data_IF_659607018371
#
_entry.id   IF_659607018371
#
_cell.length_a   1.000
_cell.length_b   1.000
_cell.length_c   1.000
_cell.angle_alpha   90.00
_cell.angle_beta   90.00
_cell.angle_gamma   90.00
#
_symmetry.space_group_name_H-M   'P 1'
#
loop_
_entity.id
_entity.type
_entity.pdbx_description
1 polymer ?
#
# COMPACT_ATOMS: atom_id res chain seq x y z
N UNK A 1 -15.43 -55.40 10.04
CA UNK A 1 -15.44 -53.91 10.10
C UNK A 1 -15.27 -53.18 9.49
N UNK A 2 -15.59 -52.30 8.12
CA UNK A 2 -15.54 -51.23 7.86
C UNK A 2 -15.59 -49.57 8.90
N UNK A 3 -14.10 -49.15 8.48
CA UNK A 3 -14.32 -47.53 9.05
C UNK A 3 -14.99 -46.96 8.35
N UNK A 4 -15.85 -46.30 8.27
CA UNK A 4 -16.91 -45.83 7.65
C UNK A 4 -15.73 -44.54 7.58
N UNK A 5 -15.25 -43.88 6.56
CA UNK A 5 -14.13 -42.97 6.41
C UNK A 5 -15.04 -41.41 6.93
N UNK A 6 -14.27 -40.97 7.38
CA UNK A 6 -15.01 -39.30 8.46
C UNK A 6 -15.35 -39.15 6.88
N UNK A 7 -16.27 -38.45 6.86
CA UNK A 7 -16.76 -37.65 5.79
C UNK A 7 -16.18 -36.77 4.95
N UNK A 8 -15.46 -36.33 4.20
CA UNK A 8 -14.62 -35.31 3.57
C UNK A 8 -15.74 -33.88 3.39
N UNK A 9 -15.75 -33.20 4.55
CA UNK A 9 -17.37 -32.19 4.63
C UNK A 9 -16.06 -30.90 4.13
N UNK A 10 -15.07 -30.60 4.01
CA UNK A 10 -14.22 -30.19 3.09
C UNK A 10 -14.96 -29.95 1.98
N UNK A 11 -14.04 -31.50 1.24
CA UNK A 11 -14.42 -31.31 -0.43
C UNK A 11 -16.02 -30.94 -0.58
N UNK A 12 -16.62 -30.89 0.13
CA UNK A 12 -18.48 -30.79 -0.14
C UNK A 12 -18.70 -29.49 -0.53
N UNK A 13 -17.88 -28.07 0.54
CA UNK A 13 -18.22 -27.27 0.64
C UNK A 13 -17.80 -26.68 -0.87
N UNK A 14 -18.97 -25.23 -1.43
CA UNK A 14 -19.34 -24.53 -2.03
C UNK A 14 -17.85 -23.83 -2.81
N UNK A 15 -17.54 -23.42 -3.97
CA UNK A 15 -16.57 -23.08 -4.45
C UNK A 15 -16.18 -21.67 -3.59
N UNK A 16 -17.39 -20.78 -3.13
CA UNK A 16 -17.65 -19.30 -2.69
C UNK A 16 -17.21 -19.52 -1.16
N UNK A 17 -17.61 -20.47 -0.46
CA UNK A 17 -16.92 -20.64 0.58
C UNK A 17 -15.58 -20.80 0.88
N UNK A 18 -14.81 -21.70 0.20
CA UNK A 18 -13.72 -22.59 -0.67
C UNK A 18 -12.93 -21.24 -0.73
N UNK A 19 -13.08 -20.09 -2.13
CA UNK A 19 -12.54 -19.01 -1.65
C UNK A 19 -12.45 -18.17 -0.79
N UNK A 20 -13.33 -17.69 0.25
CA UNK A 20 -13.70 -17.00 0.92
C UNK A 20 -12.69 -17.61 1.95
N UNK A 21 -12.50 -19.17 2.60
CA UNK A 21 -11.09 -19.50 3.61
C UNK A 21 -10.22 -19.09 2.59
N UNK A 22 -9.41 -19.43 1.46
CA UNK A 22 -8.14 -18.70 0.98
C UNK A 22 -7.75 -17.44 0.92
N UNK A 23 -8.86 -16.61 1.32
CA UNK A 23 -8.53 -15.64 0.80
C UNK A 23 -7.93 -14.80 2.31
N UNK A 24 -7.98 -16.07 3.51
CA UNK A 24 -7.70 -15.47 4.65
C UNK A 24 -6.02 -16.02 5.05
N UNK A 25 -5.92 -16.83 4.12
CA UNK A 25 -4.52 -17.43 4.09
C UNK A 25 -3.72 -16.99 2.99
N UNK A 26 -1.96 -16.51 3.44
CA UNK A 26 -1.01 -16.54 3.00
C UNK A 26 -1.45 -17.50 0.94
N UNK A 27 -0.78 -16.52 0.08
CA UNK A 27 -0.96 -16.98 -0.93
C UNK A 27 -0.22 -18.03 -1.14
N UNK A 28 0.90 -18.42 -0.24
CA UNK A 28 1.65 -19.33 -0.42
C UNK A 28 1.02 -20.79 0.15
N UNK A 29 0.22 -20.66 0.57
CA UNK A 29 -0.86 -21.95 1.30
C UNK A 29 -2.13 -21.59 0.68
N UNK A 30 -2.36 -20.50 -0.05
CA UNK A 30 -3.70 -21.22 -0.93
C UNK A 30 -3.15 -22.00 -2.34
N UNK A 31 -2.32 -21.71 -2.78
CA UNK A 31 -1.45 -22.44 -3.67
C UNK A 31 -0.96 -23.57 -3.41
N UNK A 32 -0.53 -23.91 -2.22
CA UNK A 32 -0.25 -25.28 -1.63
C UNK A 32 -1.99 -25.79 -1.71
N UNK A 33 -2.97 -25.90 -1.68
CA UNK A 33 -4.06 -26.13 -1.41
C UNK A 33 -4.60 -27.19 -2.78
N UNK A 34 -3.98 -26.72 -4.07
CA UNK A 34 -4.60 -27.14 -5.57
C UNK A 34 -3.29 -28.91 -4.96
N UNK A 35 -3.16 -28.82 -4.48
CA UNK A 35 -2.37 -30.36 -4.35
C UNK A 35 -3.48 -31.58 -3.10
N UNK A 36 -4.23 -31.04 -2.45
CA UNK A 36 -5.35 -31.33 -1.88
C UNK A 36 -6.75 -32.55 -2.92
N UNK A 37 -6.85 -31.80 -4.40
CA UNK A 37 -7.81 -32.50 -5.07
C UNK A 37 -7.92 -31.76 -6.75
N UNK A 38 -8.10 -32.30 -7.55
CA UNK A 38 -8.13 -31.37 -8.94
C UNK A 38 -9.39 -29.78 -8.85
N UNK A 39 -10.33 -30.10 -8.04
CA UNK A 39 -10.85 -28.99 -7.78
C UNK A 39 -10.29 -27.57 -6.70
N UNK A 40 -9.67 -28.15 -6.14
CA UNK A 40 -8.63 -26.94 -5.46
C UNK A 40 -7.47 -25.93 -6.08
N UNK A 41 -7.19 -27.28 -7.03
CA UNK A 41 -6.29 -26.94 -8.50
C UNK A 41 -6.58 -25.22 -9.10
N UNK A 42 -7.86 -24.70 -8.94
CA UNK A 42 -8.47 -23.69 -9.43
C UNK A 42 -9.06 -22.51 -8.54
N UNK A 43 -9.55 -23.16 -7.22
CA UNK A 43 -10.25 -22.29 -6.35
C UNK A 43 -9.46 -21.23 -5.72
N UNK A 44 -8.39 -21.71 -5.87
CA UNK A 44 -7.00 -20.07 -5.70
C UNK A 44 -6.87 -18.93 -7.17
N UNK A 45 -7.01 -19.23 -8.23
CA UNK A 45 -6.97 -18.85 -9.21
C UNK A 45 -8.02 -17.24 -9.41
N UNK A 46 -9.11 -17.48 -8.38
CA UNK A 46 -10.12 -16.46 -8.44
C UNK A 46 -10.33 -15.44 -7.71
N UNK A 47 -9.85 -16.06 -6.68
CA UNK A 47 -9.65 -15.17 -4.78
C UNK A 47 -9.48 -13.24 -5.28
N UNK A 48 -10.22 -13.08 -4.42
CA UNK A 48 -10.04 -11.05 -4.75
C UNK A 48 -9.29 -10.49 -4.31
N UNK A 49 -8.17 -11.28 -3.51
CA UNK A 49 -7.40 -10.65 -2.64
C UNK A 49 -5.53 -11.93 -3.03
N UNK A 50 -4.51 -11.11 -3.65
CA UNK A 50 -3.51 -11.55 -3.27
C UNK A 50 -2.17 -11.00 -2.95
N UNK A 51 -1.60 -11.63 -2.06
CA UNK A 51 -0.48 -11.48 -1.22
C UNK A 51 0.60 -11.79 -1.23
N UNK A 52 1.36 -11.11 -2.42
CA UNK A 52 2.77 -11.97 -2.72
C UNK A 52 4.04 -11.89 -1.65
N UNK A 53 4.03 -11.51 -0.41
CA UNK A 53 4.54 -11.54 0.58
C UNK A 53 5.44 -12.56 0.94
N UNK A 54 7.00 -12.41 0.70
CA UNK A 54 8.21 -13.56 1.38
C UNK A 54 9.35 -13.67 1.13
N UNK A 55 10.45 -13.26 1.77
CA UNK A 55 11.69 -13.36 1.53
C UNK A 55 11.84 -14.71 0.64
N UNK A 56 11.08 -15.85 0.37
CA UNK A 56 11.29 -17.06 -0.01
C UNK A 56 11.06 -16.86 -1.37
N UNK A 57 9.97 -16.24 -1.62
CA UNK A 57 9.47 -16.08 -3.64
C UNK A 57 10.59 -15.66 -4.55
N UNK A 58 10.77 -16.23 -5.18
CA UNK A 58 11.36 -15.57 -6.65
C UNK A 58 10.94 -15.15 -7.62
N UNK A 59 11.38 -14.06 -8.32
CA UNK A 59 11.07 -13.73 -9.37
C UNK A 59 9.72 -14.30 -10.39
N UNK A 60 10.60 -15.63 -10.49
CA UNK A 60 9.66 -16.89 -11.39
C UNK A 60 8.45 -17.03 -10.64
N UNK A 61 8.77 -17.21 -9.37
CA UNK A 61 7.23 -18.12 -8.90
C UNK A 61 6.18 -16.94 -8.61
N UNK A 62 6.90 -15.73 -8.43
CA UNK A 62 5.64 -14.41 -8.50
C UNK A 62 4.76 -14.74 -9.90
N UNK A 63 5.97 -14.65 -11.14
CA UNK A 63 5.52 -14.38 -12.12
C UNK A 63 4.28 -15.89 -13.09
N UNK A 64 5.08 -16.92 -12.43
CA UNK A 64 4.06 -18.04 -12.46
C UNK A 64 2.61 -17.95 -11.74
N UNK A 65 2.68 -17.35 -10.94
CA UNK A 65 1.28 -17.23 -9.76
C UNK A 65 0.76 -15.95 -10.93
N UNK A 66 1.09 -15.29 -10.98
CA UNK A 66 0.07 -14.08 -12.15
C UNK A 66 -0.53 -14.50 -13.37
N UNK A 67 0.54 -15.60 -13.85
CA UNK A 67 -0.13 -16.29 -15.41
C UNK A 67 -1.20 -16.78 -15.31
N UNK A 68 -0.91 -17.57 -13.72
CA UNK A 68 -2.20 -18.63 -13.36
C UNK A 68 -3.33 -17.76 -12.95
N UNK A 69 -3.61 -16.32 -12.14
CA UNK A 69 -4.36 -15.37 -11.99
C UNK A 69 -5.60 -15.51 -12.66
N UNK A 70 -6.86 -15.60 -12.41
CA UNK A 70 -7.69 -15.16 -13.48
C UNK A 70 -8.76 -14.52 -12.73
N UNK A 71 -9.26 -14.26 -11.43
CA UNK A 71 -9.91 -13.40 -11.07
C UNK A 71 -10.30 -12.04 -11.80
N UNK A 72 -11.23 -11.66 -12.26
CA UNK A 72 -11.71 -10.80 -13.30
C UNK A 72 -11.77 -9.07 -12.32
N UNK A 73 -12.02 -9.36 -11.07
CA UNK A 73 -11.71 -8.11 -9.70
C UNK A 73 -10.89 -8.63 -8.63
N UNK A 74 -9.65 -7.99 -8.89
CA UNK A 74 -8.72 -7.77 -7.75
C UNK A 74 -9.34 -6.98 -6.72
N UNK A 75 -9.21 -6.92 -5.61
CA UNK A 75 -9.66 -5.95 -4.50
C UNK A 75 -8.16 -5.41 -3.87
N UNK A 76 -7.56 -6.55 -3.84
CA UNK A 76 -6.03 -6.20 -3.17
C UNK A 76 -4.81 -6.77 -3.23
N UNK A 77 -4.02 -6.23 -3.92
CA UNK A 77 -3.01 -6.56 -4.91
C UNK A 77 -1.45 -5.88 -3.64
N UNK A 78 -1.02 -7.14 -2.90
CA UNK A 78 0.04 -6.36 -1.61
C UNK A 78 1.06 -7.41 -1.96
N UNK A 79 1.51 -6.86 -3.19
CA UNK A 79 2.53 -7.80 -3.38
C UNK A 79 3.76 -7.81 -2.43
N UNK A 80 4.41 -7.15 -1.59
CA UNK A 80 5.71 -6.87 -1.19
C UNK A 80 5.56 -6.24 0.34
N UNK A 81 4.99 -7.47 1.23
CA UNK A 81 5.43 -7.34 2.63
C UNK A 81 6.96 -7.63 2.70
N UNK A 82 8.02 -7.84 1.68
CA UNK A 82 9.33 -7.69 1.57
C UNK A 82 9.81 -6.79 0.47
N UNK A 83 10.88 -6.20 0.62
CA UNK A 83 11.98 -5.48 0.04
C UNK A 83 11.84 -6.16 -0.61
N UNK A 84 11.56 -5.09 -1.82
CA UNK A 84 12.25 -5.95 -3.60
C UNK A 84 13.61 -5.52 -4.05
N UNK A 85 14.37 -6.56 -3.30
CA UNK A 85 15.98 -7.04 -3.64
C UNK A 85 16.73 -6.65 -5.30
N UNK A 86 17.68 -6.28 -5.36
CA UNK A 86 17.98 -5.89 -6.62
C UNK A 86 17.78 -6.78 -7.96
N UNK A 87 17.51 -8.28 -7.38
CA UNK A 87 17.41 -9.34 -8.42
C UNK A 87 16.16 -9.16 -9.00
N UNK A 88 14.77 -8.69 -7.70
CA UNK A 88 13.39 -8.43 -8.41
C UNK A 88 13.29 -7.26 -9.29
N UNK A 89 13.93 -6.44 -9.17
CA UNK A 89 13.67 -4.98 -9.99
C UNK A 89 13.29 -4.77 -11.49
N UNK A 90 13.70 -5.86 -12.33
CA UNK A 90 13.53 -6.01 -13.53
C UNK A 90 11.98 -6.18 -13.87
N UNK A 91 11.25 -7.04 -12.80
CA UNK A 91 10.37 -7.83 -12.61
C UNK A 91 8.91 -6.99 -12.43
N UNK A 92 9.61 -5.73 -11.54
CA UNK A 92 8.68 -4.71 -11.20
C UNK A 92 7.27 -3.84 -12.12
N UNK A 93 8.27 -3.53 -13.23
CA UNK A 93 7.41 -2.90 -14.03
C UNK A 93 6.06 -3.98 -14.22
N UNK A 94 6.40 -4.85 -14.73
CA UNK A 94 5.55 -5.81 -15.17
C UNK A 94 4.54 -6.00 -13.93
N UNK A 95 4.96 -6.35 -12.83
CA UNK A 95 4.06 -6.43 -11.48
C UNK A 95 3.33 -5.14 -11.71
N UNK A 96 3.46 -4.10 -11.46
CA UNK A 96 2.59 -2.97 -11.29
C UNK A 96 1.99 -2.81 -12.43
N UNK A 97 1.89 -3.11 -13.71
CA UNK A 97 1.45 -3.50 -14.74
C UNK A 97 0.38 -4.12 -14.94
N UNK A 98 0.24 -5.03 -14.69
CA UNK A 98 -0.27 -6.45 -14.05
C UNK A 98 -1.47 -5.74 -12.61
N UNK A 99 -1.03 -5.04 -11.64
CA UNK A 99 -1.91 -4.89 -10.83
C UNK A 99 -3.07 -3.54 -11.25
N UNK A 100 -2.12 -2.66 -12.15
CA UNK A 100 -3.12 -1.67 -12.34
C UNK A 100 -3.94 -2.25 -14.12
N UNK A 101 -3.87 -3.14 -14.47
CA UNK A 101 -4.49 -3.88 -15.43
C UNK A 101 -5.65 -5.44 -15.00
N UNK A 102 -5.69 -4.82 -13.67
CA UNK A 102 -6.78 -6.09 -12.87
C UNK A 102 -7.56 -4.84 -11.48
N UNK A 103 -7.08 -3.64 -12.05
CA UNK A 103 -7.98 -2.83 -11.82
C UNK A 103 -7.79 -2.41 -9.55
N UNK A 104 -6.46 -2.78 -9.35
CA UNK A 104 -6.29 -3.17 -8.10
C UNK A 104 -6.86 -2.09 -7.10
N UNK A 105 -7.41 -2.21 -6.44
CA UNK A 105 -7.98 -1.11 -5.26
C UNK A 105 -6.93 -0.80 -3.99
N UNK A 106 -6.10 -1.97 -3.36
CA UNK A 106 -5.09 -1.74 -2.56
C UNK A 106 -3.97 -2.24 -3.26
N UNK A 107 -2.79 -1.09 -3.09
CA UNK A 107 -1.48 -1.40 -3.62
C UNK A 107 -0.31 -1.13 -2.46
N UNK A 108 0.65 -2.20 -2.34
CA UNK A 108 1.38 -2.21 -1.27
C UNK A 108 2.88 -2.74 -1.95
N UNK A 109 3.88 -1.37 -2.23
CA UNK A 109 5.31 -1.72 -2.93
C UNK A 109 6.07 -1.21 -1.71
N UNK A 110 7.32 -1.87 -1.17
CA UNK A 110 8.76 -1.72 -0.34
C UNK A 110 9.66 -1.88 -1.21
N UNK A 111 10.52 -1.13 -1.93
CA UNK A 111 11.52 -0.78 -1.96
C UNK A 111 13.07 -0.44 -1.05
N UNK A 112 13.83 -1.67 -0.91
CA UNK A 112 15.22 -1.10 -0.45
C UNK A 112 16.21 0.10 -1.74
N UNK A 113 15.85 0.34 -2.57
CA UNK A 113 16.81 0.48 -3.71
C UNK A 113 16.14 1.49 -4.37
N UNK A 114 16.87 2.54 -5.43
CA UNK A 114 16.59 3.60 -6.32
C UNK A 114 15.62 2.86 -7.27
N UNK A 115 14.41 2.83 -7.25
CA UNK A 115 13.33 2.84 -8.60
C UNK A 115 12.35 4.06 -9.04
N UNK A 116 12.73 4.01 -10.30
CA UNK A 116 11.86 5.09 -10.97
C UNK A 116 10.67 4.43 -11.80
N UNK A 117 9.13 4.65 -10.62
CA UNK A 117 8.20 3.87 -11.01
C UNK A 117 8.11 4.69 -12.64
N UNK A 118 6.82 3.51 -13.68
CA UNK A 118 6.45 4.23 -14.70
C UNK A 118 5.41 4.78 -14.80
N UNK A 119 5.28 5.56 -16.15
CA UNK A 119 4.12 6.72 -15.92
C UNK A 119 3.18 6.21 -15.63
N UNK A 120 2.89 5.33 -15.93
CA UNK A 120 1.05 4.59 -16.08
C UNK A 120 0.96 4.10 -14.36
N UNK A 121 2.06 3.89 -13.55
CA UNK A 121 1.77 4.05 -12.25
C UNK A 121 1.28 5.40 -11.85
N UNK A 122 1.27 6.56 -11.82
CA UNK A 122 0.72 7.93 -11.48
C UNK A 122 -0.45 7.84 -11.99
N UNK A 123 -0.95 7.39 -13.05
CA UNK A 123 -2.38 7.83 -14.00
C UNK A 123 -3.40 6.72 -13.04
N UNK A 124 -3.38 6.07 -12.35
CA UNK A 124 -4.32 4.92 -11.82
C UNK A 124 -5.24 5.27 -11.52
N UNK A 125 -6.55 5.10 -11.86
CA UNK A 125 -8.08 5.58 -11.30
C UNK A 125 -8.64 4.70 -10.25
N UNK A 126 -7.84 3.30 -9.91
CA UNK A 126 -8.11 2.61 -9.42
C UNK A 126 -8.22 2.17 -8.20
N UNK A 127 -6.80 2.59 -7.21
CA UNK A 127 -6.41 3.08 -6.42
C UNK A 127 -7.32 3.20 -5.38
N UNK A 128 -7.40 3.05 -4.36
CA UNK A 128 -8.39 3.03 -2.73
C UNK A 128 -7.32 3.32 -1.65
N UNK A 129 -6.42 2.48 -1.65
CA UNK A 129 -4.97 2.65 -1.33
C UNK A 129 -3.84 2.62 -1.73
N UNK A 130 -2.86 3.45 -0.98
CA UNK A 130 -1.50 3.38 -1.63
C UNK A 130 -0.75 3.09 -0.42
N UNK A 131 0.47 2.17 -0.06
CA UNK A 131 1.82 2.30 0.50
C UNK A 131 2.79 2.03 -0.54
N UNK A 132 3.88 3.14 -0.28
CA UNK A 132 4.61 3.54 -0.37
C UNK A 132 6.07 3.17 0.60
N UNK A 133 6.97 1.89 0.79
CA UNK A 133 8.04 2.01 1.12
C UNK A 133 9.23 2.15 0.22
N UNK A 134 9.82 3.27 0.46
CA UNK A 134 10.70 3.93 -0.36
C UNK A 134 11.76 4.48 0.13
N UNK A 135 13.35 3.90 0.29
CA UNK A 135 14.61 4.53 1.05
C UNK A 135 14.83 6.15 0.51
N UNK A 136 14.50 6.15 -1.07
CA UNK A 136 14.94 6.44 -2.47
C UNK A 136 14.08 8.08 -2.63
N UNK A 137 14.83 8.77 -3.53
CA UNK A 137 14.03 9.69 -3.76
C UNK A 137 12.52 9.17 -4.91
N UNK A 138 11.73 9.54 -4.89
CA UNK A 138 10.41 9.64 -6.20
C UNK A 138 10.45 10.45 -6.42
N UNK A 139 11.11 10.54 -7.98
CA UNK A 139 10.85 12.05 -8.32
C UNK A 139 9.81 12.35 -9.31
N UNK A 140 8.93 12.51 -8.70
CA UNK A 140 7.11 12.86 -9.17
C UNK A 140 7.68 14.34 -9.85
N UNK A 141 8.47 14.10 -11.17
CA UNK A 141 8.75 14.78 -12.81
C UNK A 141 6.73 14.76 -13.24
N UNK A 142 6.54 13.71 -12.64
CA UNK A 142 5.14 13.68 -13.73
C UNK A 142 4.09 14.13 -12.87
N UNK A 143 2.91 13.88 -13.60
CA UNK A 143 1.62 14.73 -13.18
C UNK A 143 0.82 13.53 -12.52
N UNK A 144 0.55 13.75 -11.58
CA UNK A 144 -0.35 12.87 -10.85
C UNK A 144 -1.84 12.54 -11.26
N UNK A 145 -2.09 11.37 -11.17
CA UNK A 145 -3.66 11.17 -10.91
C UNK A 145 -4.22 9.97 -10.59
N UNK A 146 -4.72 10.28 -9.55
CA UNK A 146 -4.96 8.98 -8.09
C UNK A 146 -6.37 9.10 -8.00
N UNK A 147 -7.39 9.47 -8.80
CA UNK A 147 -8.56 10.35 -9.00
C UNK A 147 -9.54 9.15 -8.04
N UNK A 148 -9.37 7.88 -7.60
CA UNK A 148 -9.98 7.51 -6.35
C UNK A 148 -9.25 7.30 -4.97
N UNK A 149 -8.42 7.50 -4.42
CA UNK A 149 -7.72 6.89 -3.83
C UNK A 149 -7.76 8.04 -2.62
N UNK A 150 -8.41 6.96 -1.27
CA UNK A 150 -8.71 7.53 -0.79
C UNK A 150 -7.81 7.66 0.66
N UNK A 151 -6.56 6.80 0.70
CA UNK A 151 -5.70 6.16 1.42
C UNK A 151 -4.22 6.40 1.06
N UNK A 152 -3.40 6.81 1.28
CA UNK A 152 -1.82 6.99 1.23
C UNK A 152 -0.97 6.50 2.38
N UNK A 153 -0.27 5.75 2.07
CA UNK A 153 0.96 6.45 2.83
C UNK A 153 2.12 6.27 2.33
N UNK A 154 3.16 7.10 2.95
CA UNK A 154 4.32 7.15 2.51
C UNK A 154 5.24 6.86 3.33
N UNK A 155 6.45 5.98 3.21
CA UNK A 155 7.43 5.55 4.56
C UNK A 155 8.99 5.69 3.89
N UNK A 156 9.95 6.18 4.33
CA UNK A 156 11.52 6.65 4.28
C UNK A 156 11.48 7.50 2.78
N UNK A 157 10.28 7.79 2.18
CA UNK A 157 10.48 8.74 1.07
C UNK A 157 10.86 10.16 1.44
N UNK A 158 12.05 10.27 0.18
CA UNK A 158 12.76 11.27 -0.32
C UNK A 158 11.56 12.54 -0.57
N UNK A 159 10.68 13.20 -0.23
CA UNK A 159 10.08 13.86 -0.84
C UNK A 159 10.05 15.27 -0.65
N UNK A 160 10.31 16.00 -1.90
CA UNK A 160 10.41 17.90 -1.64
C UNK A 160 8.88 18.47 -1.79
N UNK A 161 8.71 19.08 -1.21
CA UNK A 161 7.66 20.19 -0.74
C UNK A 161 6.42 20.33 -2.20
N UNK A 162 7.16 20.63 -3.34
CA UNK A 162 6.76 20.68 -4.27
C UNK A 162 5.93 19.38 -5.30
N UNK A 163 7.04 18.17 -4.38
CA UNK A 163 6.45 16.90 -5.04
C UNK A 163 5.53 16.50 -4.40
N UNK A 164 5.25 16.69 -3.19
CA UNK A 164 4.42 16.24 -2.13
C UNK A 164 3.19 17.48 -2.74
N UNK A 165 3.26 18.72 -2.89
CA UNK A 165 2.24 19.35 -3.49
C UNK A 165 1.37 18.38 -5.08
N UNK A 166 2.45 18.23 -5.84
CA UNK A 166 1.45 17.43 -7.00
C UNK A 166 0.79 16.01 -6.59
N UNK A 167 1.65 15.47 -5.82
CA UNK A 167 0.97 13.98 -5.03
C UNK A 167 -0.41 14.92 -4.59
N UNK A 168 -0.67 15.85 -4.36
CA UNK A 168 -1.89 16.14 -3.21
C UNK A 168 -2.94 16.81 -4.56
N UNK A 169 -2.38 17.18 -5.18
CA UNK A 169 -3.40 17.87 -6.39
C UNK A 169 -3.36 16.70 -7.51
N UNK A 170 -3.40 15.48 -6.72
CA UNK A 170 -3.53 14.51 -8.23
C UNK A 170 -4.26 13.33 -7.26
N UNK A 171 -5.00 13.54 -6.03
CA UNK A 171 -5.36 13.21 -4.83
C UNK A 171 -6.67 13.81 -4.69
N UNK A 172 -7.73 14.06 -4.97
CA UNK A 172 -8.72 14.66 -5.10
C UNK A 172 -9.80 14.34 -4.26
N UNK A 173 -9.76 12.86 -3.98
CA UNK A 173 -10.58 12.18 -3.01
C UNK A 173 -9.90 11.46 -1.92
N UNK A 174 -8.77 12.28 -1.29
CA UNK A 174 -7.84 11.48 -0.23
C UNK A 174 -8.10 11.82 1.33
N UNK A 175 -8.19 10.80 2.10
CA UNK A 175 -9.16 11.46 3.13
C UNK A 175 -8.03 11.05 4.33
N UNK A 176 -7.69 10.25 4.51
CA UNK A 176 -6.06 9.74 5.14
C UNK A 176 -4.72 9.77 4.74
N UNK A 177 -3.89 10.61 5.31
CA UNK A 177 -2.30 10.81 5.19
C UNK A 177 -1.48 9.97 5.81
N UNK A 178 -0.39 9.12 5.55
CA UNK A 178 0.42 9.23 6.57
C UNK A 178 1.92 9.01 6.20
N UNK A 179 2.49 9.79 6.93
CA UNK A 179 4.01 9.91 6.56
C UNK A 179 5.04 9.72 7.71
N UNK A 180 5.72 8.50 7.00
CA UNK A 180 6.82 7.91 8.02
C UNK A 180 8.26 8.19 7.81
N UNK A 181 8.79 8.95 8.37
CA UNK A 181 10.62 9.35 8.04
C UNK A 181 10.83 10.11 7.13
N UNK A 182 9.69 10.45 6.51
CA UNK A 182 9.57 11.58 5.06
C UNK A 182 10.16 12.81 5.44
N UNK A 183 11.76 13.04 6.00
CA UNK A 183 12.93 13.91 6.54
C UNK A 183 12.84 14.93 5.43
N UNK A 184 12.87 15.37 4.31
CA UNK A 184 13.49 16.25 3.51
C UNK A 184 12.09 17.26 2.95
N UNK A 185 11.12 16.98 3.57
CA UNK A 185 9.31 17.43 3.38
C UNK A 185 9.73 18.84 4.62
N UNK A 186 9.61 19.61 4.45
CA UNK A 186 9.52 20.94 4.75
C UNK A 186 7.98 22.00 5.50
N UNK A 187 7.80 22.14 4.47
CA UNK A 187 6.17 22.51 4.11
C UNK A 187 5.28 21.54 3.96
N UNK A 188 4.33 21.38 4.77
CA UNK A 188 2.88 20.30 4.29
C UNK A 188 1.96 21.11 4.27
N UNK A 189 1.41 21.66 3.11
CA UNK A 189 -0.21 22.64 3.34
C UNK A 189 -0.70 21.65 2.47
N UNK A 190 -1.71 21.44 3.40
CA UNK A 190 -2.98 20.35 3.22
C UNK A 190 -4.47 21.93 2.95
N UNK A 191 -4.29 22.78 2.57
CA UNK A 191 -5.35 23.42 2.23
C UNK A 191 -6.41 23.30 1.19
N UNK A 192 -5.86 22.96 0.46
CA UNK A 192 -6.40 22.34 -0.92
C UNK A 192 -6.94 21.10 -0.81
N UNK A 193 -7.11 20.42 0.40
CA UNK A 193 -7.23 19.02 0.85
C UNK A 193 -8.33 18.56 0.93
N UNK A 194 -9.36 19.50 0.79
CA UNK A 194 -10.74 19.84 1.15
C UNK A 194 -11.46 18.41 1.81
N UNK A 195 -10.91 17.27 1.06
CA UNK A 195 -11.64 16.22 1.74
C UNK A 195 -10.37 15.04 3.06
N UNK A 196 -9.23 15.55 3.03
CA UNK A 196 -8.54 15.40 3.98
C UNK A 196 -8.92 15.30 5.48
N UNK A 197 -8.84 14.27 6.32
CA UNK A 197 -9.83 13.93 7.89
C UNK A 197 -8.58 13.93 8.63
N UNK A 198 -7.59 12.85 8.48
CA UNK A 198 -6.50 12.38 9.11
C UNK A 198 -5.37 12.65 8.45
N UNK A 199 -4.40 13.00 9.14
CA UNK A 199 -3.16 13.14 9.33
C UNK A 199 -2.40 12.28 10.24
N UNK A 200 -1.32 11.93 9.51
CA UNK A 200 -0.31 10.82 10.26
C UNK A 200 1.08 11.78 10.48
N UNK A 201 2.15 11.76 11.27
CA UNK A 201 3.34 11.92 10.99
C UNK A 201 4.28 11.24 12.01
N UNK A 202 5.36 10.58 11.34
CA UNK A 202 5.85 9.76 12.43
C UNK A 202 7.77 10.00 12.25
N UNK A 203 7.98 11.02 12.85
CA UNK A 203 9.69 10.80 12.88
C UNK A 203 10.81 10.21 13.41
N UNK A 204 11.37 9.75 12.74
CA UNK A 204 12.46 9.45 12.69
C UNK A 204 13.33 10.18 13.88
N UNK A 205 13.17 9.48 15.19
CA UNK A 205 13.89 10.00 16.81
C UNK A 205 15.58 10.41 16.32
N UNK A 206 16.36 9.39 15.35
CA UNK A 206 17.43 9.66 15.10
C UNK A 206 17.84 10.43 14.48
N UNK A 207 17.03 10.85 13.31
CA UNK A 207 17.29 11.80 12.31
C UNK A 207 15.96 12.57 12.05
N UNK A 208 15.61 14.06 13.09
CA UNK A 208 14.58 14.41 13.29
C UNK A 208 14.29 15.87 11.97
N UNK A 209 14.52 15.05 10.91
CA UNK A 209 14.11 15.94 9.69
C UNK A 209 12.44 15.54 9.57
N UNK A 210 11.82 16.16 9.13
CA UNK A 210 10.56 16.14 8.43
C UNK A 210 9.81 17.97 8.67
N UNK A 211 8.39 18.06 8.29
CA UNK A 211 7.59 19.07 7.86
C UNK A 211 7.50 19.93 9.11
N UNK A 212 8.45 20.87 9.20
CA UNK A 212 8.75 21.98 10.09
C UNK A 212 7.66 22.92 10.00
N UNK A 213 6.23 23.18 8.96
CA UNK A 213 5.33 23.63 8.68
C UNK A 213 4.43 22.83 8.66
N UNK A 214 3.25 22.78 8.99
CA UNK A 214 1.84 22.27 8.51
C UNK A 214 1.09 22.49 8.50
N UNK A 215 0.26 23.15 7.36
CA UNK A 215 -1.41 23.81 7.16
C UNK A 215 -2.49 23.44 6.89
N UNK A 216 -2.98 23.19 7.78
CA UNK A 216 -4.04 22.32 7.55
C UNK A 216 -5.64 22.30 8.15
N UNK A 217 -6.39 23.00 7.46
CA UNK A 217 -7.91 23.60 8.34
C UNK A 217 -8.93 22.50 8.03
N UNK A 218 -8.76 21.67 7.49
CA UNK A 218 -9.67 20.68 6.98
C UNK A 218 -9.25 19.30 8.21
N UNK A 219 -8.20 18.61 8.64
CA UNK A 219 -8.16 17.87 9.65
C UNK A 219 -8.64 17.92 10.62
N UNK A 220 -9.44 16.02 11.36
CA UNK A 220 -10.03 16.09 12.39
C UNK A 220 -9.15 15.71 13.10
N UNK A 221 -8.49 14.56 12.44
CA UNK A 221 -7.72 13.81 13.77
C UNK A 221 -6.26 13.96 13.34
N UNK A 222 -5.35 14.67 14.14
CA UNK A 222 -3.92 14.85 14.02
C UNK A 222 -2.80 13.63 15.00
N UNK A 223 -2.02 12.73 14.50
CA UNK A 223 -1.21 12.01 14.77
C UNK A 223 0.05 12.67 14.78
N UNK A 224 1.17 13.03 15.50
CA UNK A 224 2.80 13.40 15.40
C UNK A 224 3.18 12.54 16.43
N UNK A 225 4.20 12.15 16.19
CA UNK A 225 5.03 11.31 16.61
C UNK A 225 6.58 11.64 16.23
N UNK A 226 7.39 11.53 17.48
CA UNK A 226 8.55 11.99 17.23
C UNK A 226 9.07 13.76 16.72
N UNK A 227 8.06 14.57 17.04
CA UNK A 227 8.25 15.98 16.36
C UNK A 227 9.22 16.64 17.68
N UNK A 228 9.83 16.88 17.29
CA UNK A 228 10.57 18.21 17.92
C UNK A 228 9.82 18.88 17.73
N UNK A 229 9.85 20.45 19.08
CA UNK A 229 9.00 21.54 19.13
C UNK A 229 8.99 22.49 17.80
N UNK A 230 9.32 22.23 17.05
CA UNK A 230 9.97 22.90 16.06
C UNK A 230 8.95 22.80 15.05
N UNK A 231 7.69 21.90 14.92
CA UNK A 231 7.05 21.85 14.10
C UNK A 231 5.59 23.08 14.24
N UNK A 232 5.85 23.75 13.49
CA UNK A 232 4.07 24.95 13.58
C UNK A 232 3.19 24.26 12.93
N UNK A 233 2.04 24.24 13.74
CA UNK A 233 0.92 23.84 13.58
C UNK A 233 0.20 24.73 12.39
N UNK A 234 -0.24 25.69 11.59
CA UNK A 234 -1.23 26.62 11.09
C UNK A 234 -2.37 26.22 9.73
N UNK A 235 -3.33 26.93 10.87
CA UNK A 235 -4.69 26.91 10.47
C UNK A 235 -5.07 25.68 10.60
N UNK A 236 -5.52 25.01 12.17
CA UNK A 236 -6.20 23.52 12.15
C UNK A 236 -7.58 23.83 12.97
N UNK A 237 -8.62 24.52 12.38
CA UNK A 237 -9.65 24.74 12.70
C UNK A 237 -10.46 23.88 12.81
N UNK A 238 -10.48 23.00 12.09
CA UNK A 238 -11.34 21.69 11.59
C UNK A 238 -10.83 20.34 13.14
N UNK A 239 -9.61 20.91 13.40
CA UNK A 239 -9.02 19.75 14.45
C UNK A 239 -10.15 19.58 15.53
N UNK A 240 -10.01 18.29 16.07
CA UNK A 240 -11.10 17.68 17.09
C UNK A 240 -10.00 16.78 18.11
N UNK A 241 -9.48 16.11 17.25
CA UNK A 241 -8.18 15.06 18.52
C UNK A 241 -6.79 15.03 17.75
N UNK A 242 -5.60 14.94 18.58
CA UNK A 242 -4.79 15.39 18.52
C UNK A 242 -3.92 14.07 19.52
N UNK A 243 -3.46 13.51 18.68
CA UNK A 243 -2.30 12.36 19.64
C UNK A 243 -0.67 13.06 19.41
N UNK A 244 -0.14 13.92 20.07
CA UNK A 244 1.62 14.22 20.43
C UNK A 244 2.33 13.75 21.02
N UNK A 245 3.72 12.87 20.62
CA UNK A 245 4.75 12.39 21.41
C UNK A 245 5.89 13.08 20.78
N UNK A 246 6.00 13.89 21.93
CA UNK A 246 7.30 15.11 21.77
C UNK A 246 8.23 14.26 22.00
N UNK A 247 9.49 14.38 21.70
CA UNK A 247 10.79 13.21 22.29
C UNK A 247 11.51 14.48 22.72
N UNK A 248 11.89 14.83 24.28
CA UNK A 248 12.84 15.33 24.73
C UNK A 248 14.48 15.15 24.21
N UNK A 249 14.77 16.00 23.59
CA UNK A 249 16.53 15.25 23.47
C UNK A 249 17.18 16.20 24.77
#
# INVERSE_FOLDING_TARGET
MMIKGAEDLISNLPDGILQHMLCLIPIKLAISTSLLSRRWRHVWCEIPSITLGGDTLTAASINETLARYTAPKTKSFDPLITPITKEKIPYVDRWIKFATSHNVENLSLNFSLDYKFPDFFYNSSYFKQLNIYSHTIVPFKCTVSWTSLHKLSLSCCSLSDESMARILSGCPVLENLTLYHCGKLKVLDLSKSLRLKTLAVDRNVMVPEGPTKIVAPHIHYLRLLGSRPSCTLVDVASLTEAKLDVCYA
#
